data_IF_887098388921
#
_entry.id   IF_887098388921
#
_cell.length_a   1.000
_cell.length_b   1.000
_cell.length_c   1.000
_cell.angle_alpha   90.00
_cell.angle_beta   90.00
_cell.angle_gamma   90.00
#
_symmetry.space_group_name_H-M   'P 1'
#
loop_
_entity.id
_entity.type
_entity.pdbx_description
1 polymer ?
#
# COMPACT_ATOMS: atom_id res chain seq x y z
N UNK A 1 13.94 4.53 1.62
CA UNK A 1 12.98 3.39 1.82
C UNK A 1 11.51 4.37 2.16
N UNK A 2 10.36 3.88 1.92
CA UNK A 2 9.35 4.61 1.81
C UNK A 2 8.29 3.55 2.77
N UNK A 3 7.98 4.23 3.94
CA UNK A 3 6.62 3.72 4.80
C UNK A 3 5.53 4.46 4.50
N UNK A 4 4.17 3.97 4.35
CA UNK A 4 3.26 4.75 3.99
C UNK A 4 1.95 3.79 4.99
N UNK A 5 1.14 4.67 5.37
CA UNK A 5 0.25 3.93 6.33
C UNK A 5 -1.00 5.18 5.55
N UNK A 6 -2.09 4.43 5.24
CA UNK A 6 -3.00 4.94 5.03
C UNK A 6 -4.37 4.00 4.92
N UNK A 7 -5.64 4.93 5.02
CA UNK A 7 -6.97 4.37 5.31
C UNK A 7 -7.60 3.86 4.12
N UNK A 8 -8.03 5.08 3.34
CA UNK A 8 -8.35 4.68 1.84
C UNK A 8 -8.56 5.82 1.24
N UNK A 9 -7.38 6.24 0.01
CA UNK A 9 -7.33 7.52 -0.67
C UNK A 9 -8.71 7.71 -1.31
N UNK A 10 -8.95 8.73 -1.42
CA UNK A 10 -10.13 9.44 -2.29
C UNK A 10 -9.43 9.85 -4.08
N UNK A 11 -10.17 9.46 -4.62
CA UNK A 11 -9.96 9.90 -6.39
C UNK A 11 -9.07 11.27 -6.47
N UNK A 12 -8.99 12.35 -5.15
CA UNK A 12 -8.54 13.67 -5.41
C UNK A 12 -7.12 13.25 -4.69
N UNK A 13 -6.70 12.04 -3.60
CA UNK A 13 -5.68 11.72 -3.14
C UNK A 13 -4.53 11.04 -3.77
N UNK A 14 -5.16 10.20 -5.17
CA UNK A 14 -4.70 9.77 -5.93
C UNK A 14 -3.74 10.47 -6.78
N UNK A 15 -4.56 11.46 -7.44
CA UNK A 15 -4.13 12.95 -8.13
C UNK A 15 -2.76 13.40 -7.63
N UNK A 16 -2.31 13.16 -6.35
CA UNK A 16 -1.84 13.96 -5.54
C UNK A 16 -0.37 12.95 -5.53
N UNK A 17 -0.56 11.61 -5.63
CA UNK A 17 -0.01 10.64 -5.62
C UNK A 17 0.95 10.43 -6.95
N UNK A 18 0.04 10.90 -7.89
CA UNK A 18 1.08 10.75 -9.36
C UNK A 18 1.99 12.20 -9.03
N UNK A 19 1.81 13.21 -7.92
CA UNK A 19 2.83 14.35 -7.77
C UNK A 19 3.71 13.65 -7.15
N UNK A 20 4.17 12.41 -6.59
CA UNK A 20 5.38 11.68 -6.18
C UNK A 20 6.45 12.16 -7.02
N UNK A 21 7.21 12.80 -5.69
CA UNK A 21 8.76 13.08 -6.64
C UNK A 21 9.35 12.09 -7.27
N UNK A 22 9.89 12.28 -8.45
CA UNK A 22 10.44 11.62 -9.65
C UNK A 22 11.68 10.95 -9.16
N UNK A 23 12.37 11.20 -8.07
CA UNK A 23 13.68 10.46 -7.20
C UNK A 23 13.19 9.47 -7.38
N UNK A 24 12.06 9.07 -6.67
CA UNK A 24 11.73 8.06 -5.75
C UNK A 24 11.49 6.56 -7.12
N UNK A 25 10.88 7.36 -8.37
CA UNK A 25 11.51 6.24 -9.19
C UNK A 25 12.92 5.32 -9.18
N UNK A 26 13.76 6.40 -9.13
CA UNK A 26 15.09 5.92 -9.37
C UNK A 26 15.84 5.76 -8.32
N UNK A 27 15.35 5.92 -7.31
CA UNK A 27 16.17 5.84 -5.79
C UNK A 27 15.61 5.02 -4.60
N UNK A 28 14.36 4.75 -4.51
CA UNK A 28 13.55 3.86 -4.28
C UNK A 28 13.66 2.35 -3.78
N UNK A 29 14.45 1.65 -3.56
CA UNK A 29 14.75 0.10 -2.76
C UNK A 29 13.70 -0.16 -2.12
N UNK A 30 13.13 0.23 -1.63
CA UNK A 30 12.39 -0.48 -0.27
C UNK A 30 10.78 0.02 0.13
N UNK A 31 9.60 -0.06 0.31
CA UNK A 31 8.46 0.35 0.24
C UNK A 31 7.34 -0.49 1.61
N UNK A 32 7.15 -0.08 2.19
CA UNK A 32 6.01 -0.89 2.80
C UNK A 32 4.57 -0.07 3.04
N UNK A 33 3.68 -0.80 2.37
CA UNK A 33 2.25 -0.05 2.28
C UNK A 33 1.65 -0.85 3.77
N UNK A 34 1.34 0.34 4.70
CA UNK A 34 0.32 -0.42 5.33
C UNK A 34 -1.04 0.21 5.71
N UNK A 35 -2.36 -0.48 5.84
CA UNK A 35 -3.17 -0.26 5.18
C UNK A 35 -4.47 -0.68 6.79
N UNK A 36 -5.68 -0.55 7.32
CA UNK A 36 -6.36 -0.64 8.51
C UNK A 36 -6.98 -1.70 7.42
N UNK A 37 -7.22 -2.55 8.77
CA UNK A 37 -8.49 -3.77 8.45
C UNK A 37 -9.41 -3.65 7.97
N UNK A 38 -9.90 -2.01 8.46
CA UNK A 38 -11.84 -1.77 8.83
C UNK A 38 -12.19 -1.55 7.14
N UNK A 39 -10.99 -1.16 5.73
CA UNK A 39 -11.26 -0.65 4.90
C UNK A 39 -11.43 -1.47 4.12
N UNK A 40 -13.06 -1.79 3.50
CA UNK A 40 -13.45 -2.92 3.20
C UNK A 40 -13.44 -2.70 1.29
N UNK A 41 -12.55 -3.81 0.31
CA UNK A 41 -12.50 -4.31 -0.49
C UNK A 41 -12.06 -2.73 -1.91
N UNK A 42 -11.81 -1.86 -1.63
CA UNK A 42 -11.28 -0.79 -1.93
C UNK A 42 -10.82 -0.69 -3.51
N UNK A 43 -11.55 -0.66 -4.97
CA UNK A 43 -10.24 -0.42 -5.61
C UNK A 43 -9.15 0.35 -5.95
N UNK A 44 -8.97 1.41 -5.05
CA UNK A 44 -8.00 2.53 -4.41
C UNK A 44 -6.95 1.71 -3.74
N UNK A 45 -6.73 0.55 -3.14
CA UNK A 45 -5.69 -0.79 -2.31
C UNK A 45 -5.18 -0.78 -3.35
N UNK A 46 -5.45 -0.79 -4.44
CA UNK A 46 -4.23 -1.48 -5.68
C UNK A 46 -3.39 -0.69 -6.39
N UNK A 47 -3.50 0.33 -6.19
CA UNK A 47 -3.15 1.75 -7.62
C UNK A 47 -1.99 2.08 -6.57
N UNK A 48 -1.42 2.44 -5.47
CA UNK A 48 -0.25 2.64 -4.83
C UNK A 48 0.96 1.44 -5.41
N UNK A 49 0.36 0.23 -4.90
CA UNK A 49 1.23 -0.95 -5.24
C UNK A 49 1.38 -0.99 -6.74
N UNK A 50 0.47 -0.92 -7.91
CA UNK A 50 0.89 -1.15 -8.95
C UNK A 50 1.87 0.18 -9.68
N UNK A 51 1.84 1.31 -8.76
CA UNK A 51 2.24 2.11 -9.17
C UNK A 51 3.90 2.36 -9.35
N UNK A 52 4.33 1.79 -7.83
CA UNK A 52 5.54 1.45 -7.26
C UNK A 52 6.18 0.19 -8.10
N UNK A 53 5.37 -0.66 -8.21
CA UNK A 53 5.86 -1.78 -9.50
C UNK A 53 5.95 -1.77 -10.66
N UNK A 54 5.29 -0.19 -11.46
CA UNK A 54 5.58 -0.21 -12.76
C UNK A 54 6.25 0.96 -12.83
N UNK A 55 6.85 2.09 -11.61
CA UNK A 55 7.82 3.34 -11.95
C UNK A 55 9.29 3.16 -11.61
N UNK A 56 9.21 2.14 -10.31
CA UNK A 56 10.21 2.38 -9.58
C UNK A 56 11.27 0.92 -10.01
N UNK A 57 12.71 1.88 -11.00
CA UNK A 57 13.56 0.90 -11.21
C UNK A 57 14.60 0.21 -10.76
N UNK A 58 14.50 0.58 -9.48
CA UNK A 58 15.55 0.46 -8.52
C UNK A 58 15.00 -1.05 -7.15
N UNK A 59 13.40 -0.36 -7.29
CA UNK A 59 12.71 -1.39 -5.99
C UNK A 59 13.07 -2.96 -6.18
N UNK A 60 13.43 -3.15 -4.75
CA UNK A 60 14.26 -4.80 -4.27
C UNK A 60 13.00 -5.12 -3.51
N UNK A 61 12.00 -4.13 -3.10
CA UNK A 61 10.75 -5.03 -1.65
C UNK A 61 9.77 -3.98 -2.05
N UNK A 62 8.35 -4.43 -1.80
CA UNK A 62 7.46 -3.81 -1.47
C UNK A 62 6.62 -5.14 -0.95
N UNK A 63 6.65 -4.76 0.79
CA UNK A 63 5.38 -5.61 1.72
C UNK A 63 4.22 -3.93 1.43
N UNK A 64 3.17 -5.24 0.94
CA UNK A 64 1.67 -5.21 1.76
C UNK A 64 0.94 -5.88 2.48
N UNK A 65 -0.11 -4.85 3.13
CA UNK A 65 -0.79 -5.87 4.03
C UNK A 65 -1.81 -6.79 3.46
N UNK A 66 -2.03 -8.02 4.29
CA UNK A 66 -2.59 -9.42 3.86
C UNK A 66 -4.25 -8.42 3.81
N UNK A 67 -4.32 -7.55 2.43
CA UNK A 67 -6.27 -7.62 2.01
C UNK A 67 -6.77 -9.09 1.16
N UNK A 68 -7.66 -8.55 0.91
CA UNK A 68 -8.53 -9.94 -0.01
C UNK A 68 -7.33 -10.48 -1.08
N UNK A 69 -7.52 -11.77 -0.83
CA UNK A 69 -6.68 -13.00 -1.45
C UNK A 69 -6.58 -12.65 -2.50
N UNK A 70 -7.65 -11.84 -3.97
CA UNK A 70 -7.53 -11.78 -5.22
C UNK A 70 -6.42 -10.58 -5.51
N UNK A 71 -6.62 -9.54 -4.83
CA UNK A 71 -5.45 -8.51 -5.24
C UNK A 71 -4.44 -8.49 -5.16
N UNK A 72 -3.54 -9.35 -3.90
CA UNK A 72 -1.99 -9.90 -4.07
C UNK A 72 -1.84 -10.55 -5.45
N UNK A 73 -3.00 -11.39 -5.90
CA UNK A 73 -2.64 -12.03 -6.86
C UNK A 73 -3.01 -11.28 -8.38
N UNK A 74 -3.05 -10.17 -8.49
CA UNK A 74 -3.60 -9.36 -9.50
C UNK A 74 -2.03 -8.69 -9.17
N UNK A 75 -1.69 -8.35 -8.40
CA UNK A 75 -0.63 -7.54 -8.25
C UNK A 75 1.14 -8.53 -8.60
N UNK A 76 1.02 -9.73 -8.28
CA UNK A 76 1.80 -10.70 -8.64
C UNK A 76 1.99 -10.96 -10.14
N UNK A 77 1.13 -10.61 -10.34
CA UNK A 77 1.28 -10.47 -12.31
C UNK A 77 1.59 -9.95 -13.05
N UNK A 78 1.55 -8.72 -12.33
CA UNK A 78 2.16 -7.48 -12.94
C UNK A 78 3.61 -7.33 -13.46
N UNK A 79 3.81 -6.83 -14.69
CA UNK A 79 5.12 -6.59 -15.02
C UNK A 79 5.85 -6.11 -14.06
N UNK A 80 6.74 -6.32 -13.74
CA UNK A 80 8.00 -5.59 -12.56
C UNK A 80 8.70 -5.00 -13.56
N UNK A 81 9.03 -3.09 -13.20
CA UNK A 81 10.39 -2.71 -13.67
C UNK A 81 11.19 -2.73 -13.04
N UNK A 82 11.24 -3.52 -12.12
CA UNK A 82 12.83 -3.75 -11.28
C UNK A 82 12.89 -5.34 -11.37
N UNK A 83 13.64 -5.99 -12.04
CA UNK A 83 13.50 -7.49 -11.66
C UNK A 83 13.79 -8.11 -10.08
N UNK A 84 14.48 -7.11 -9.59
CA UNK A 84 14.79 -7.63 -8.06
C UNK A 84 13.75 -7.23 -7.01
N UNK A 85 12.69 -6.54 -7.57
CA UNK A 85 11.74 -7.00 -6.65
C UNK A 85 10.74 -7.95 -6.09
N UNK A 86 10.97 -7.92 -4.92
CA UNK A 86 10.16 -8.64 -4.21
C UNK A 86 8.40 -8.28 -3.47
N UNK A 87 7.56 -8.66 -4.16
CA UNK A 87 6.38 -8.62 -3.31
C UNK A 87 5.45 -9.51 -2.31
N UNK A 88 6.25 -8.72 -0.72
CA UNK A 88 5.65 -10.09 0.42
C UNK A 88 4.69 -9.15 0.59
N UNK A 89 3.81 -10.63 1.66
CA UNK A 89 2.44 -9.74 2.23
C UNK A 89 2.64 -10.37 3.59
N UNK A 90 2.03 -9.18 4.12
CA UNK A 90 2.17 -9.89 5.76
C UNK A 90 0.49 -8.97 6.60
N UNK A 91 0.14 -10.37 7.38
CA UNK A 91 -0.81 -10.32 8.11
C UNK A 91 -0.69 -8.76 9.01
N UNK A 92 -1.00 -8.11 8.81
CA UNK A 92 -1.39 -7.23 10.00
C UNK A 92 -1.47 -7.64 11.44
N UNK A 93 -0.91 -7.23 12.52
CA UNK A 93 -1.47 -7.37 13.83
C UNK A 93 -1.79 -5.88 14.35
N UNK A 94 -3.71 -5.95 14.50
CA UNK A 94 -4.11 -4.85 14.98
C UNK A 94 -4.15 -4.76 16.05
N UNK A 95 -3.46 -4.84 17.33
CA UNK A 95 -4.19 -4.67 18.68
C UNK A 95 -3.94 -3.01 19.07
N UNK A 96 -4.15 -1.78 18.03
CA UNK A 96 -3.96 -0.45 18.51
C UNK A 96 -5.43 0.38 18.15
N UNK A 97 -5.64 -0.04 17.20
CA UNK A 97 -6.82 1.30 16.20
C UNK A 97 -8.48 0.60 16.99
N UNK A 98 -8.59 -0.59 17.82
CA UNK A 98 -9.84 -1.42 17.87
C UNK A 98 -10.44 -0.59 19.39
N UNK A 99 -9.33 0.30 20.33
CA UNK A 99 -9.59 0.54 21.29
C UNK A 99 -10.25 2.17 21.08
N UNK A 100 -9.53 2.46 19.75
CA UNK A 100 -9.84 4.66 19.86
C UNK A 100 -11.23 4.20 19.24
N UNK A 101 -11.43 3.55 17.98
CA UNK A 101 -12.66 3.30 17.66
C UNK A 101 -13.88 2.69 18.74
N UNK A 102 -13.80 1.58 19.81
CA UNK A 102 -14.45 1.64 20.97
C UNK A 102 -14.69 2.70 21.65
N UNK A 103 -13.78 3.78 21.68
CA UNK A 103 -13.86 5.07 22.64
C UNK A 103 -14.76 5.69 22.50
N UNK A 104 -14.82 6.07 20.74
CA UNK A 104 -15.51 6.69 19.68
C UNK A 104 -16.90 6.07 19.54
N UNK A 105 -17.08 5.18 20.04
CA UNK A 105 -18.28 4.87 19.72
C UNK A 105 -18.89 4.74 21.23
N UNK A 106 -18.60 4.85 22.30
CA UNK A 106 -18.88 4.73 23.77
C UNK A 106 -19.24 6.08 24.02
N UNK A 107 -18.57 7.05 22.74
CA UNK A 107 -19.00 8.71 23.52
C UNK A 107 -20.48 9.40 22.71
N UNK A 108 -20.95 8.54 21.82
CA UNK A 108 -22.14 8.53 21.06
C UNK A 108 -23.42 7.81 21.18
#
# INVERSE_FOLDING_TARGET
SLVLEYDSLSETDEMNLFHVPQCFQSSLEFVDLKTPATVMETSTKMKLPIYFIRNCSVLKKLVVSEGSNNIIRKIKKIPKRSRLCEVVVVKQNYNVVADTFSLLSAMY
#
